data_IF_569104607350
#
_entry.id   IF_569104607350
#
_cell.length_a   1.000
_cell.length_b   1.000
_cell.length_c   1.000
_cell.angle_alpha   90.00
_cell.angle_beta   90.00
_cell.angle_gamma   90.00
#
_symmetry.space_group_name_H-M   'P 1'
#
loop_
_entity.id
_entity.type
_entity.pdbx_description
1 polymer ?
#
# COMPACT_ATOMS: atom_id res chain seq x y z
N UNK A 1 5.29 -11.97 18.96
CA UNK A 1 4.80 -12.56 17.74
C UNK A 1 4.42 -11.34 16.85
N UNK A 2 4.41 -11.60 15.44
CA UNK A 2 4.34 -10.19 14.68
C UNK A 2 2.70 -10.36 14.33
N UNK A 3 1.88 -9.09 14.62
CA UNK A 3 0.70 -8.62 14.82
C UNK A 3 0.02 -9.72 13.15
N UNK A 4 0.80 -10.09 11.83
CA UNK A 4 0.18 -10.81 11.03
C UNK A 4 0.23 -12.10 11.58
N UNK A 5 0.81 -12.73 12.00
CA UNK A 5 0.98 -13.91 12.56
C UNK A 5 0.15 -14.25 13.69
N UNK A 6 -0.43 -13.32 14.53
CA UNK A 6 -1.43 -13.47 15.31
C UNK A 6 -2.97 -13.55 14.93
N UNK A 7 -3.02 -12.46 14.06
CA UNK A 7 -4.33 -12.89 13.58
C UNK A 7 -4.04 -14.08 12.15
N UNK A 8 -3.33 -15.11 11.84
CA UNK A 8 -2.94 -15.69 11.23
C UNK A 8 -3.75 -17.11 11.69
N UNK A 9 -3.43 -17.10 13.25
CA UNK A 9 -3.87 -18.05 14.00
C UNK A 9 -4.88 -17.77 14.99
N UNK A 10 -5.30 -16.79 15.04
CA UNK A 10 -6.83 -16.21 15.24
C UNK A 10 -7.69 -16.70 14.86
N UNK A 11 -7.94 -16.37 13.24
CA UNK A 11 -9.10 -16.74 12.82
C UNK A 11 -8.30 -17.30 11.24
N UNK A 12 -7.45 -18.48 11.28
CA UNK A 12 -7.36 -19.36 10.35
C UNK A 12 -6.60 -19.04 8.99
N UNK A 13 -6.27 -17.72 8.96
CA UNK A 13 -6.29 -17.15 7.21
C UNK A 13 -5.23 -17.77 6.49
N UNK A 14 -5.73 -17.88 5.38
CA UNK A 14 -4.68 -18.39 4.29
C UNK A 14 -3.96 -17.15 3.92
N UNK A 15 -2.94 -16.89 4.46
CA UNK A 15 -1.97 -15.14 4.61
C UNK A 15 -0.94 -15.99 2.88
N UNK A 16 -0.79 -15.05 1.98
CA UNK A 16 0.41 -14.95 1.16
C UNK A 16 1.25 -14.15 0.90
N UNK A 17 2.28 -13.89 1.46
CA UNK A 17 3.18 -12.97 0.97
C UNK A 17 3.86 -12.89 -0.33
N UNK A 18 3.39 -11.86 -1.01
CA UNK A 18 3.83 -11.39 -2.27
C UNK A 18 5.08 -11.09 -2.41
N UNK A 19 5.92 -10.95 -3.08
CA UNK A 19 7.18 -10.62 -2.58
C UNK A 19 7.73 -10.13 -4.39
N UNK A 20 8.69 -9.03 -4.83
CA UNK A 20 9.38 -8.99 -5.82
C UNK A 20 10.75 -9.97 -6.25
N UNK A 21 10.48 -10.11 -6.91
CA UNK A 21 11.56 -11.15 -7.93
C UNK A 21 12.99 -10.79 -7.52
N UNK A 22 13.16 -9.49 -7.44
CA UNK A 22 14.99 -9.07 -7.16
C UNK A 22 14.66 -9.52 -5.22
N UNK A 23 15.98 -9.83 -5.14
CA UNK A 23 15.89 -9.94 -3.36
C UNK A 23 16.60 -8.30 -3.34
N UNK A 24 15.98 -8.27 -1.63
CA UNK A 24 17.01 -6.73 -1.45
C UNK A 24 18.00 -6.40 -1.40
N UNK A 25 19.14 -7.55 -1.78
CA UNK A 25 20.36 -7.47 -2.17
C UNK A 25 20.48 -6.76 -3.56
N UNK A 26 19.83 -7.55 -4.57
CA UNK A 26 19.88 -7.16 -6.01
C UNK A 26 19.10 -6.43 -6.17
N UNK A 27 17.71 -5.59 -5.16
CA UNK A 27 17.41 -4.23 -5.71
C UNK A 27 18.54 -2.91 -4.89
N UNK A 28 18.81 -3.12 -4.42
CA UNK A 28 19.91 -2.10 -3.62
C UNK A 28 21.00 -1.82 -5.04
N UNK A 29 21.34 -3.35 -5.55
CA UNK A 29 23.12 -2.72 -6.47
C UNK A 29 22.36 -2.78 -7.83
N UNK A 30 21.06 -2.97 -8.47
CA UNK A 30 20.40 -2.41 -9.05
C UNK A 30 19.97 -0.64 -9.09
N UNK A 31 19.52 -0.18 -8.19
CA UNK A 31 18.99 0.64 -7.87
C UNK A 31 19.24 1.54 -6.70
N UNK A 32 20.46 1.54 -5.65
CA UNK A 32 20.47 2.08 -4.54
C UNK A 32 20.13 1.80 -3.42
N UNK A 33 20.16 2.06 -2.56
CA UNK A 33 19.68 2.61 -1.03
C UNK A 33 18.65 3.40 -1.29
N UNK A 34 18.82 4.52 -1.51
CA UNK A 34 17.89 5.81 -1.83
C UNK A 34 16.79 5.75 -2.59
N UNK A 35 16.98 4.85 -3.65
CA UNK A 35 15.84 4.69 -4.37
C UNK A 35 14.40 5.01 -4.00
N UNK A 36 13.98 4.48 -2.45
CA UNK A 36 12.68 5.09 -1.83
C UNK A 36 12.46 6.72 -1.87
N UNK A 37 13.94 7.33 -1.57
CA UNK A 37 13.87 8.63 -1.34
C UNK A 37 13.73 9.93 -2.68
N UNK A 38 14.68 9.09 -3.50
CA UNK A 38 14.44 9.91 -4.97
C UNK A 38 13.98 9.18 -5.87
N UNK A 39 13.00 8.44 -6.19
CA UNK A 39 11.94 7.56 -7.07
C UNK A 39 11.12 6.76 -6.12
N UNK A 40 10.50 7.49 -5.18
CA UNK A 40 8.98 6.88 -4.01
C UNK A 40 8.47 5.80 -5.64
N UNK A 41 8.11 6.91 -6.31
CA UNK A 41 6.77 6.00 -7.71
C UNK A 41 7.70 4.88 -8.36
N UNK A 42 8.53 4.20 -8.65
CA UNK A 42 9.85 3.42 -8.93
C UNK A 42 9.68 2.58 -8.06
N UNK A 43 10.34 2.78 -6.95
CA UNK A 43 10.73 2.34 -5.75
C UNK A 43 8.84 0.87 -5.38
N UNK A 44 7.61 1.84 -5.48
CA UNK A 44 6.75 1.25 -5.14
C UNK A 44 6.12 -0.05 -6.47
N UNK A 45 6.29 0.50 -7.73
CA UNK A 45 6.32 -0.22 -8.77
C UNK A 45 7.21 -1.58 -8.14
N UNK A 46 8.06 -1.65 -8.42
CA UNK A 46 9.04 -2.71 -8.38
C UNK A 46 8.76 -3.61 -7.20
N UNK A 47 8.27 -2.62 -5.95
CA UNK A 47 8.28 -3.85 -4.77
C UNK A 47 7.06 -4.29 -4.05
N UNK A 48 5.70 -3.48 -4.60
CA UNK A 48 4.79 -3.92 -4.42
C UNK A 48 3.53 -4.13 -5.52
N UNK A 49 3.58 -2.43 -6.91
CA UNK A 49 2.60 -2.82 -7.80
C UNK A 49 3.03 -3.98 -9.04
N UNK A 50 4.20 -4.01 -9.10
CA UNK A 50 4.83 -5.63 -10.08
C UNK A 50 3.71 -6.97 -9.48
N UNK A 51 4.36 -6.80 -7.88
CA UNK A 51 3.91 -8.25 -7.67
C UNK A 51 2.79 -8.68 -7.45
N UNK A 52 2.01 -7.68 -7.31
CA UNK A 52 0.58 -7.39 -6.61
C UNK A 52 -0.27 -8.11 -8.17
N UNK A 53 0.24 -6.86 -9.25
CA UNK A 53 -0.17 -7.52 -10.50
C UNK A 53 -0.42 -9.02 -10.90
N UNK A 54 1.43 -9.66 -11.01
CA UNK A 54 1.53 -10.85 -10.80
C UNK A 54 0.49 -11.95 -10.47
N UNK A 55 -0.08 -11.08 -8.87
CA UNK A 55 -0.99 -12.17 -8.28
C UNK A 55 -2.00 -12.28 -8.74
N UNK A 56 -2.64 -11.46 -8.72
CA UNK A 56 -3.83 -10.74 -10.17
C UNK A 56 -4.64 -11.22 -10.77
N UNK A 57 -3.52 -11.46 -11.64
CA UNK A 57 -3.63 -12.06 -13.17
C UNK A 57 -4.23 -13.46 -12.79
N UNK A 58 -4.57 -14.09 -11.81
CA UNK A 58 -5.58 -14.92 -11.59
C UNK A 58 -6.32 -15.10 -10.55
N UNK A 59 -7.08 -13.83 -10.34
CA UNK A 59 -8.27 -13.59 -9.51
C UNK A 59 -9.07 -12.63 -10.48
N UNK A 60 -10.44 -13.25 -10.06
CA UNK A 60 -11.48 -12.70 -11.44
C UNK A 60 -11.85 -11.05 -9.95
N UNK A 61 -11.70 -11.21 -9.02
CA UNK A 61 -11.71 -9.87 -7.92
C UNK A 61 -10.59 -10.05 -7.39
N UNK A 62 -10.73 -8.45 -6.30
CA UNK A 62 -10.03 -8.34 -4.98
C UNK A 62 -10.82 -7.76 -4.05
N UNK A 63 -10.54 -7.43 -2.87
CA UNK A 63 -11.38 -6.87 -1.85
C UNK A 63 -10.56 -5.69 -1.06
N UNK A 64 -10.41 -4.36 -1.51
CA UNK A 64 -9.47 -3.73 -0.33
C UNK A 64 -10.38 -2.92 0.90
N UNK A 65 -9.40 -2.45 1.71
CA UNK A 65 -10.41 -1.75 2.85
C UNK A 65 -9.74 -0.42 3.17
N UNK A 66 -10.23 0.36 1.56
CA UNK A 66 -10.24 1.41 1.30
C UNK A 66 -11.34 2.11 2.04
N UNK A 67 -11.03 3.73 2.36
CA UNK A 67 -12.04 4.94 2.54
C UNK A 67 -12.16 6.01 1.59
N UNK A 68 -12.59 6.34 1.47
CA UNK A 68 -13.06 8.07 1.25
C UNK A 68 -12.38 9.30 2.01
N UNK A 69 -12.45 9.00 2.92
CA UNK A 69 -11.88 9.78 3.72
C UNK A 69 -10.56 9.66 3.94
N UNK A 70 -9.62 9.10 3.40
CA UNK A 70 -8.33 8.90 3.93
C UNK A 70 -7.65 9.77 2.96
N UNK A 71 -8.09 9.72 1.46
CA UNK A 71 -6.98 10.89 0.33
C UNK A 71 -7.99 11.25 -0.57
N UNK A 72 -7.89 12.36 -1.17
CA UNK A 72 -8.90 12.99 -2.16
C UNK A 72 -8.51 12.21 -3.35
N UNK A 73 -7.33 11.27 -3.38
CA UNK A 73 -7.33 10.31 -4.85
C UNK A 73 -8.74 9.01 -4.71
N UNK A 74 -8.46 8.32 -2.91
CA UNK A 74 -9.93 7.45 -2.83
C UNK A 74 -11.13 7.99 -2.63
N UNK A 75 -11.04 9.05 -2.36
CA UNK A 75 -12.96 10.06 -2.39
C UNK A 75 -13.55 9.48 -4.26
N UNK A 76 -12.45 9.64 -5.15
CA UNK A 76 -13.45 9.56 -6.16
C UNK A 76 -12.83 7.73 -6.75
N UNK A 77 -13.20 7.08 -5.75
CA UNK A 77 -13.20 5.70 -6.14
C UNK A 77 -15.23 5.35 -5.40
N UNK A 78 -15.41 3.88 -6.19
CA UNK A 78 -16.38 3.35 -6.78
C UNK A 78 -16.44 2.15 -5.73
N UNK A 79 -17.44 1.53 -4.77
CA UNK A 79 -17.40 0.31 -4.11
C UNK A 79 -17.19 -0.56 -4.94
N UNK A 80 -17.82 -0.74 -6.60
CA UNK A 80 -17.27 -2.04 -7.19
C UNK A 80 -16.87 -1.31 -8.24
N UNK A 81 -15.90 -1.20 -8.67
CA UNK A 81 -15.09 -0.77 -10.48
C UNK A 81 -14.29 -1.93 -10.91
N UNK A 82 -14.35 -2.31 -11.88
CA UNK A 82 -13.93 -2.94 -12.83
C UNK A 82 -12.32 -2.30 -13.41
N UNK A 83 -11.41 -2.78 -12.93
CA UNK A 83 -10.20 -2.82 -13.38
C UNK A 83 -10.21 -2.99 -14.93
N UNK A 84 -8.85 -2.60 -15.64
CA UNK A 84 -8.39 -3.54 -16.48
C UNK A 84 -8.08 -4.61 -16.65
N UNK A 85 -8.18 -5.73 -17.84
CA UNK A 85 -8.81 -6.80 -17.98
C UNK A 85 -9.73 -7.74 -17.32
N UNK A 86 -10.89 -6.72 -16.75
CA UNK A 86 -12.00 -7.51 -16.13
C UNK A 86 -11.99 -7.53 -14.69
N UNK A 87 -10.77 -7.04 -13.97
CA UNK A 87 -10.43 -7.72 -12.65
C UNK A 87 -11.48 -6.78 -11.96
N UNK A 88 -12.55 -7.42 -11.14
CA UNK A 88 -13.09 -6.52 -10.60
C UNK A 88 -12.16 -6.23 -8.73
N UNK A 89 -12.72 -4.42 -8.54
CA UNK A 89 -11.94 -4.13 -7.54
C UNK A 89 -13.35 -3.65 -6.56
N UNK A 90 -13.27 -4.39 -5.24
CA UNK A 90 -14.51 -4.49 -4.13
C UNK A 90 -13.74 -3.83 -2.90
N UNK A 91 -14.52 -2.43 -2.68
CA UNK A 91 -14.25 -1.37 -1.44
C UNK A 91 -15.30 -1.34 -0.78
N UNK A 92 -15.79 -2.42 0.22
CA UNK A 92 -16.93 -2.63 0.87
C UNK A 92 -16.84 -1.43 1.99
N UNK A 93 -15.85 -0.72 2.48
CA UNK A 93 -15.24 -0.19 3.62
C UNK A 93 -15.25 1.49 2.98
N UNK A 94 -15.64 1.64 1.86
CA UNK A 94 -15.33 2.72 1.17
C UNK A 94 -15.83 3.98 1.19
N UNK A 95 -17.18 4.45 2.15
CA UNK A 95 -18.53 5.18 2.35
C UNK A 95 -17.94 5.07 3.83
N UNK A 96 -17.16 4.02 4.66
CA UNK A 96 -16.89 4.00 6.53
C UNK A 96 -16.41 5.41 7.11
N UNK A 97 -16.14 6.05 7.83
CA UNK A 97 -15.40 6.79 8.75
C UNK A 97 -14.45 6.29 9.35
N UNK A 98 -13.47 7.36 9.94
CA UNK A 98 -12.29 6.41 10.85
C UNK A 98 -13.43 6.04 12.52
N UNK A 99 -14.67 6.77 12.47
CA UNK A 99 -15.22 6.69 13.69
C UNK A 99 -16.45 5.26 13.44
N UNK A 100 -16.66 5.01 12.57
CA UNK A 100 -17.28 3.75 11.87
C UNK A 100 -16.14 2.10 12.45
N UNK A 101 -15.05 2.69 11.97
CA UNK A 101 -14.26 1.63 12.21
C UNK A 101 -13.95 1.50 13.65
N UNK A 102 -13.78 2.44 14.23
CA UNK A 102 -13.49 2.57 15.56
C UNK A 102 -14.52 1.68 16.58
N UNK A 103 -16.01 1.80 16.22
CA UNK A 103 -17.22 1.52 16.64
C UNK A 103 -17.11 -0.08 16.24
N UNK A 104 -16.54 -0.14 15.48
CA UNK A 104 -16.89 -1.85 14.55
C UNK A 104 -15.96 -2.48 15.56
N UNK A 105 -14.48 -2.26 15.29
CA UNK A 105 -13.50 -2.44 16.43
C UNK A 105 -13.95 -3.01 17.72
N UNK A 106 -14.57 -1.99 18.47
CA UNK A 106 -15.25 -2.56 19.72
C UNK A 106 -16.10 -3.09 20.15
N UNK A 107 -16.85 -2.83 19.21
CA UNK A 107 -18.14 -3.86 18.97
C UNK A 107 -17.83 -5.90 18.68
N UNK A 108 -16.85 -5.43 18.17
CA UNK A 108 -16.38 -7.26 17.87
C UNK A 108 -14.84 -7.46 18.79
N UNK A 109 -14.28 -6.76 19.67
CA UNK A 109 -13.21 -6.95 20.04
C UNK A 109 -12.37 -7.29 19.07
N UNK A 110 -12.35 -6.59 18.25
CA UNK A 110 -10.85 -7.25 17.22
C UNK A 110 -10.18 -6.41 17.81
N UNK A 111 -9.00 -7.62 17.49
CA UNK A 111 -7.37 -7.14 17.72
C UNK A 111 -6.88 -5.91 16.71
N UNK A 112 -6.37 -4.30 17.74
CA UNK A 112 -5.36 -3.88 17.08
C UNK A 112 -4.39 -3.24 17.09
N UNK A 113 -3.85 -3.49 15.32
CA UNK A 113 -2.60 -3.35 15.22
C UNK A 113 -1.63 -2.24 16.14
N UNK A 114 -0.45 -2.24 16.97
CA UNK A 114 0.22 -1.58 17.69
C UNK A 114 0.74 -0.41 17.15
N UNK A 115 0.91 -0.14 16.06
CA UNK A 115 1.87 1.41 15.53
C UNK A 115 0.79 2.27 15.65
N UNK A 116 -0.28 2.21 15.85
CA UNK A 116 -1.46 3.50 16.20
C UNK A 116 -0.46 3.84 17.68
N UNK A 117 -0.51 3.30 18.31
CA UNK A 117 -0.24 3.81 19.84
C UNK A 117 1.17 4.47 19.74
N UNK A 118 2.26 4.28 18.74
CA UNK A 118 3.71 4.55 18.30
C UNK A 118 3.54 5.96 17.65
N UNK A 119 2.15 6.64 17.81
CA UNK A 119 2.23 7.41 16.55
C UNK A 119 2.09 7.34 14.87
N UNK A 120 1.63 6.21 14.45
CA UNK A 120 1.88 5.92 13.34
C UNK A 120 0.45 5.20 13.28
N UNK A 121 -0.64 5.93 12.72
CA UNK A 121 -1.95 6.22 12.65
C UNK A 121 -2.04 5.60 11.32
N UNK A 122 -1.32 5.85 10.50
CA UNK A 122 -1.21 5.35 8.70
C UNK A 122 -0.28 4.58 8.69
N UNK A 123 -0.04 3.28 8.59
CA UNK A 123 1.21 2.10 8.26
C UNK A 123 1.24 2.67 6.94
N UNK A 124 2.75 2.07 6.47
CA UNK A 124 3.25 2.07 5.31
C UNK A 124 4.76 1.77 5.48
N UNK A 125 5.27 1.87 4.04
CA UNK A 125 6.88 0.86 4.23
C UNK A 125 7.83 1.95 5.01
N UNK A 126 8.53 0.99 5.90
CA UNK A 126 9.68 2.12 6.82
C UNK A 126 10.21 3.28 6.08
N UNK A 127 10.94 2.84 4.76
CA UNK A 127 11.74 3.97 4.51
C UNK A 127 10.55 5.52 4.04
N UNK A 128 9.15 4.98 4.05
CA UNK A 128 8.39 5.91 3.51
C UNK A 128 7.48 6.52 4.82
N UNK A 129 7.64 6.09 5.88
CA UNK A 129 6.90 6.48 6.49
C UNK A 129 7.33 6.96 7.74
N UNK A 130 7.14 8.03 9.14
CA UNK A 130 7.66 8.19 10.68
C UNK A 130 6.51 8.33 11.21
N UNK A 131 6.45 8.54 11.99
CA UNK A 131 5.48 9.20 13.44
C UNK A 131 5.26 10.47 13.66
N UNK A 132 3.73 10.93 13.29
CA UNK A 132 3.12 11.87 13.13
C UNK A 132 3.51 12.83 14.56
N UNK A 133 3.59 14.28 14.17
CA UNK A 133 3.69 14.95 15.56
C UNK A 133 2.51 14.96 15.85
N UNK A 134 1.80 15.88 17.04
CA UNK A 134 0.83 16.29 17.79
C UNK A 134 0.34 17.59 16.93
N UNK A 135 -0.63 17.29 16.30
CA UNK A 135 -1.61 18.47 15.40
C UNK A 135 -1.42 17.98 13.98
N UNK A 136 -0.95 17.24 13.63
CA UNK A 136 -0.96 16.89 11.99
C UNK A 136 -1.75 15.52 11.86
N UNK A 137 -1.94 15.74 10.68
CA UNK A 137 -2.99 14.73 10.17
C UNK A 137 -2.76 13.14 10.45
N UNK A 138 -3.55 12.55 9.90
CA UNK A 138 -3.13 10.99 10.38
C UNK A 138 -1.93 10.46 9.23
N UNK A 139 -2.01 10.78 7.92
CA UNK A 139 -1.12 10.54 6.92
C UNK A 139 0.03 11.47 6.71
N UNK A 140 0.33 12.65 7.79
CA UNK A 140 1.40 13.52 7.63
C UNK A 140 2.84 12.60 7.55
N UNK A 141 2.41 11.76 8.07
CA UNK A 141 4.20 10.86 8.47
C UNK A 141 4.00 9.79 7.20
N UNK A 142 3.51 9.56 6.00
CA UNK A 142 3.43 9.34 5.29
C UNK A 142 4.01 10.31 3.44
N UNK A 143 4.98 9.12 2.99
CA UNK A 143 6.13 10.29 2.34
C UNK A 143 6.22 12.12 2.73
N UNK A 144 6.54 11.84 3.85
CA UNK A 144 6.59 13.48 4.15
C UNK A 144 7.79 14.25 3.75
N UNK A 145 7.65 15.45 3.00
CA UNK A 145 8.51 16.62 2.48
C UNK A 145 8.13 15.52 0.59
N UNK A 146 7.71 15.36 0.46
CA UNK A 146 7.45 14.64 -1.06
C UNK A 146 5.99 15.02 -1.69
N UNK A 147 5.84 15.25 -2.79
CA UNK A 147 4.23 15.29 -3.60
C UNK A 147 4.04 14.19 -3.27
N UNK A 148 4.07 12.68 -2.60
CA UNK A 148 3.02 11.57 -2.74
C UNK A 148 2.30 11.63 -1.61
N UNK A 149 1.08 11.12 -2.56
CA UNK A 149 0.33 11.00 -1.28
C UNK A 149 -0.80 9.44 -1.19
N UNK A 150 -0.46 8.53 -2.21
CA UNK A 150 -0.76 7.12 -2.46
C UNK A 150 0.16 6.49 -2.93
N UNK A 151 -0.19 5.23 -2.35
CA UNK A 151 0.42 3.71 -2.81
C UNK A 151 0.69 3.59 -4.59
N UNK A 152 0.92 3.35 -4.60
CA UNK A 152 1.33 2.69 -6.49
C UNK A 152 0.12 1.74 -6.54
N UNK A 153 0.21 1.00 -5.69
CA UNK A 153 -1.60 0.27 -6.28
C UNK A 153 -2.71 1.22 -5.75
N UNK A 154 -2.73 2.25 -5.22
CA UNK A 154 -3.94 3.30 -5.35
C UNK A 154 -3.73 4.48 -6.72
N UNK A 155 -3.15 4.37 -7.24
CA UNK A 155 -2.62 5.07 -8.83
C UNK A 155 -2.98 4.33 -9.88
N UNK A 156 -2.30 5.59 -10.98
CA UNK A 156 -2.36 4.67 -12.20
C UNK A 156 -1.77 3.66 -12.53
N UNK A 157 -0.47 4.04 -11.71
CA UNK A 157 0.77 2.99 -11.97
C UNK A 157 0.35 1.62 -11.80
N UNK A 158 -0.78 1.11 -11.36
CA UNK A 158 -1.29 0.00 -10.60
C UNK A 158 -2.15 -0.36 -12.44
N UNK A 159 -2.74 0.30 -13.56
CA UNK A 159 -3.35 0.25 -14.51
C UNK A 159 -2.57 0.22 -15.47
N UNK A 160 -0.92 0.17 -15.33
CA UNK A 160 0.16 0.02 -16.37
C UNK A 160 0.34 -0.95 -16.75
N UNK A 161 0.48 -1.69 -18.01
CA UNK A 161 0.72 -3.06 -18.76
C UNK A 161 1.92 -2.84 -18.09
N UNK A 162 3.15 -2.49 -18.54
CA UNK A 162 4.85 -2.93 -18.11
C UNK A 162 5.00 -1.47 -18.18
N UNK A 163 5.56 -1.42 -16.79
CA UNK A 163 6.56 -0.19 -17.01
C UNK A 163 7.80 -0.43 -17.37
N UNK A 164 8.73 0.73 -18.37
CA UNK A 164 9.75 -0.08 -19.05
C UNK A 164 10.72 0.97 -17.98
N UNK A 165 12.36 1.36 -18.05
CA UNK A 165 13.00 1.82 -17.21
C UNK A 165 13.03 3.51 -17.31
N UNK A 166 12.69 3.52 -18.96
CA UNK A 166 12.27 4.93 -19.81
C UNK A 166 10.88 5.73 -19.03
N UNK A 167 10.29 4.91 -18.09
CA UNK A 167 9.23 5.35 -17.66
C UNK A 167 9.29 6.22 -16.30
N UNK A 168 10.48 6.25 -16.00
CA UNK A 168 11.02 6.26 -14.49
C UNK A 168 12.13 6.93 -14.93
N UNK A 169 12.44 8.30 -15.58
CA UNK A 169 13.41 8.87 -16.01
C UNK A 169 15.03 8.46 -14.87
N UNK A 170 15.51 7.11 -14.84
CA UNK A 170 16.49 6.94 -13.95
C UNK A 170 17.60 6.54 -14.99
N UNK A 171 18.87 6.65 -15.13
CA UNK A 171 19.55 6.25 -15.80
C UNK A 171 20.09 5.33 -14.94
N UNK A 172 20.04 4.22 -15.87
CA UNK A 172 20.48 2.73 -15.34
C UNK A 172 22.24 2.70 -15.01
N UNK A 173 22.60 2.84 -13.67
CA UNK A 173 24.62 2.25 -13.71
C UNK A 173 24.40 1.44 -14.54
N UNK A 174 24.60 1.27 -15.57
CA UNK A 174 25.50 0.15 -16.79
C UNK A 174 26.87 -0.48 -15.82
N UNK A 175 27.06 -1.77 -15.19
CA UNK A 175 28.02 -2.16 -14.69
C UNK A 175 29.50 -2.39 -15.38
#
# INVERSE_FOLDING_TARGET
>A
MIFREQLQKQWNLNIVDLRPDATWQGFIQRFGRDLPQQDPDLCCYIRKVQPMQVAMDKLDAWITGIRRDQTANRAQSQILEYKRDGLLRIAPLLNWTNADIENYILEYGLPRHPLPLKQYPSVGCKPCTRPIRPGESDRAGRWSGKGKTECGLHTDLFNRDTLTADDFKLEIRDE
#
